data_IF_732087904861
#
_entry.id   IF_732087904861
#
_cell.length_a   1.000
_cell.length_b   1.000
_cell.length_c   1.000
_cell.angle_alpha   90.00
_cell.angle_beta   90.00
_cell.angle_gamma   90.00
#
_symmetry.space_group_name_H-M   'P 1'
#
loop_
_entity.id
_entity.type
_entity.pdbx_description
1 polymer ?
#
# COMPACT_ATOMS: atom_id res chain seq x y z
N UNK A 1 10.88 -14.88 -4.62
CA UNK A 1 11.50 -14.10 -3.67
C UNK A 1 10.27 -13.48 -3.60
N UNK A 2 8.68 -12.91 -2.77
CA UNK A 2 7.88 -12.26 -3.20
C UNK A 2 7.89 -10.82 -3.47
N UNK A 3 7.35 -10.76 -4.71
CA UNK A 3 7.64 -9.20 -5.35
C UNK A 3 7.30 -7.80 -4.05
N UNK A 4 7.85 -7.08 -3.29
CA UNK A 4 7.23 -6.12 -2.52
C UNK A 4 6.54 -5.24 -3.33
N UNK A 5 5.21 -5.52 -2.59
CA UNK A 5 3.90 -4.80 -2.38
C UNK A 5 3.92 -3.45 -1.48
N UNK A 6 3.15 -2.13 -1.94
CA UNK A 6 2.35 -1.60 -0.88
C UNK A 6 1.51 -1.80 -1.19
N UNK A 7 0.75 -1.81 0.52
CA UNK A 7 -0.52 -2.31 -0.03
C UNK A 7 -1.24 -0.92 0.62
N UNK A 8 -2.37 -0.76 0.67
CA UNK A 8 -3.17 0.56 0.76
C UNK A 8 -5.01 0.27 1.26
N UNK A 9 -5.69 1.30 2.15
CA UNK A 9 -6.83 0.87 2.45
C UNK A 9 -7.89 1.48 0.97
N UNK A 10 -9.17 1.04 1.39
CA UNK A 10 -10.17 1.42 0.44
C UNK A 10 -9.92 3.19 -0.26
N UNK A 11 -9.24 4.04 0.01
CA UNK A 11 -9.38 5.61 -0.09
C UNK A 11 -8.41 6.11 -1.89
N UNK A 12 -8.90 5.13 -3.04
CA UNK A 12 -8.88 5.12 -3.78
C UNK A 12 -10.07 6.11 -4.42
N UNK A 13 -9.63 7.07 -5.58
CA UNK A 13 -10.59 7.87 -6.67
C UNK A 13 -10.09 7.89 -7.62
N UNK A 14 -11.08 7.69 -8.31
CA UNK A 14 -10.88 7.54 -10.06
C UNK A 14 -10.58 8.97 -10.06
N UNK A 15 -9.21 9.07 -10.55
CA UNK A 15 -8.75 10.35 -10.98
C UNK A 15 -9.42 11.16 -12.01
N UNK A 16 -9.93 12.45 -11.91
CA UNK A 16 -10.70 12.92 -12.53
C UNK A 16 -10.28 14.93 -12.87
N UNK A 17 -10.76 14.69 -14.11
CA UNK A 17 -10.47 16.58 -14.46
C UNK A 17 -12.05 16.93 -14.82
N UNK A 18 -11.81 17.87 -14.87
CA UNK A 18 -12.48 18.75 -15.42
C UNK A 18 -12.33 19.29 -16.45
N UNK A 19 -13.24 19.21 -17.72
CA UNK A 19 -12.94 19.33 -19.36
C UNK A 19 -13.41 20.43 -19.94
N UNK A 20 -12.11 21.43 -19.68
CA UNK A 20 -12.05 22.68 -20.25
C UNK A 20 -13.10 23.53 -21.40
N UNK A 21 -13.50 21.98 -21.98
CA UNK A 21 -14.55 22.76 -23.49
C UNK A 21 -15.99 22.16 -22.75
N UNK A 22 -16.44 20.94 -22.14
CA UNK A 22 -17.41 20.28 -21.49
C UNK A 22 -17.83 20.89 -20.50
N UNK A 23 -17.41 21.04 -19.49
CA UNK A 23 -17.35 21.51 -18.51
C UNK A 23 -17.53 20.41 -17.13
N UNK A 24 -17.75 18.92 -17.94
CA UNK A 24 -17.98 17.70 -17.41
C UNK A 24 -16.69 17.21 -16.51
N UNK A 25 -16.74 15.81 -15.54
CA UNK A 25 -15.80 15.37 -14.87
C UNK A 25 -15.20 14.24 -15.95
N UNK A 26 -14.38 13.67 -16.57
CA UNK A 26 -13.82 12.91 -17.16
C UNK A 26 -12.75 12.44 -16.53
N UNK A 27 -13.03 10.96 -16.73
CA UNK A 27 -11.37 10.15 -16.43
C UNK A 27 -10.18 10.38 -16.38
N UNK A 28 -9.19 10.82 -15.45
CA UNK A 28 -7.76 10.98 -15.88
C UNK A 28 -6.98 10.16 -16.74
N UNK A 29 -6.53 10.40 -17.79
CA UNK A 29 -5.92 10.10 -19.01
C UNK A 29 -4.59 10.53 -19.07
N UNK A 30 -3.19 9.56 -18.76
CA UNK A 30 -1.88 10.12 -18.78
C UNK A 30 -1.39 10.79 -19.71
N UNK A 31 -0.92 12.00 -19.93
CA UNK A 31 -1.54 12.55 -21.27
C UNK A 31 0.22 12.07 -21.69
N UNK A 32 1.30 11.49 -21.28
CA UNK A 32 2.34 10.92 -22.32
C UNK A 32 2.31 9.20 -21.76
N UNK A 33 1.99 8.45 -20.96
CA UNK A 33 1.76 7.19 -20.54
C UNK A 33 0.67 6.28 -21.74
N UNK A 34 1.11 5.07 -22.24
CA UNK A 34 0.62 4.48 -23.07
C UNK A 34 0.57 3.51 -22.39
N UNK A 35 -0.78 2.59 -22.43
CA UNK A 35 -0.97 1.16 -22.43
C UNK A 35 -0.23 0.38 -23.29
N UNK A 36 -0.10 -1.08 -23.31
CA UNK A 36 0.26 -1.94 -24.21
C UNK A 36 -0.63 -1.89 -25.64
N UNK A 37 -1.79 -1.24 -25.60
CA UNK A 37 -2.80 -0.93 -26.79
C UNK A 37 -2.50 0.33 -26.89
N UNK A 38 -1.40 0.54 -26.76
CA UNK A 38 -1.07 2.69 -27.35
C UNK A 38 -2.20 2.96 -26.97
N UNK A 39 -3.08 2.97 -26.44
CA UNK A 39 -4.09 4.19 -25.30
C UNK A 39 -3.56 4.81 -24.06
N UNK A 40 -4.29 5.76 -23.68
CA UNK A 40 -3.41 6.67 -22.62
C UNK A 40 -3.85 5.28 -21.31
N UNK A 41 -2.88 5.86 -20.50
CA UNK A 41 -3.12 4.90 -19.04
C UNK A 41 -4.07 5.69 -18.51
N UNK A 42 -5.24 4.77 -17.22
CA UNK A 42 -6.22 5.43 -16.72
C UNK A 42 -5.53 5.94 -15.58
N UNK A 43 -5.61 6.59 -14.60
CA UNK A 43 -5.00 6.46 -13.30
C UNK A 43 -6.04 6.75 -12.27
N UNK A 44 -5.42 5.87 -11.40
CA UNK A 44 -6.02 6.25 -10.04
C UNK A 44 -5.12 7.30 -9.08
N UNK A 45 -6.09 7.51 -8.47
CA UNK A 45 -5.36 9.08 -7.08
C UNK A 45 -6.16 8.06 -5.95
N UNK A 46 -4.63 7.90 -5.31
CA UNK A 46 -4.48 7.42 -3.94
C UNK A 46 -3.99 8.17 -2.99
N UNK A 47 -4.97 8.73 -1.74
CA UNK A 47 -4.62 9.52 -1.29
C UNK A 47 -3.96 9.23 0.13
N UNK A 48 -2.76 9.99 0.57
CA UNK A 48 -1.77 9.51 1.73
C UNK A 48 -3.02 9.78 2.90
N UNK A 49 -2.69 8.87 3.78
CA UNK A 49 -3.29 9.40 5.18
C UNK A 49 -2.62 10.76 5.81
N UNK A 50 -3.53 11.45 6.47
CA UNK A 50 -3.20 12.85 7.18
C UNK A 50 -2.00 12.73 7.85
N UNK A 51 -1.53 13.96 7.87
CA UNK A 51 -0.37 14.39 8.90
C UNK A 51 -0.43 13.68 10.04
N UNK A 52 -1.23 13.08 11.12
CA UNK A 52 -2.23 12.78 12.19
C UNK A 52 -1.85 11.67 12.34
N UNK A 53 -2.27 10.72 10.97
CA UNK A 53 -2.15 9.55 10.84
C UNK A 53 -0.62 8.76 10.36
N UNK A 54 0.37 9.42 9.97
CA UNK A 54 1.29 8.48 9.31
C UNK A 54 2.95 9.11 10.01
N UNK A 55 3.56 8.61 10.30
CA UNK A 55 4.80 8.76 11.23
C UNK A 55 5.95 10.00 10.32
N UNK A 56 5.96 9.50 8.92
CA UNK A 56 6.99 9.96 8.16
C UNK A 56 6.07 11.62 7.99
N UNK A 57 6.99 12.97 8.09
CA UNK A 57 6.41 14.06 7.97
C UNK A 57 7.42 14.56 6.99
N UNK A 58 6.37 15.28 5.97
CA UNK A 58 7.86 16.17 5.00
C UNK A 58 7.76 17.60 5.34
N UNK A 59 8.90 17.86 5.16
CA UNK A 59 9.18 19.62 5.47
C UNK A 59 8.68 20.47 4.79
N UNK A 60 8.86 21.79 5.27
CA UNK A 60 8.10 22.73 4.20
C UNK A 60 8.58 22.91 3.23
N UNK A 61 7.90 23.14 2.29
CA UNK A 61 8.90 23.52 0.77
C UNK A 61 9.53 24.69 0.54
N UNK A 62 9.63 24.91 -0.48
CA UNK A 62 10.68 26.21 -0.54
C UNK A 62 10.28 27.05 -0.60
N UNK A 63 9.03 27.38 -0.61
CA UNK A 63 7.90 28.72 -0.61
C UNK A 63 7.27 28.29 0.66
N UNK A 64 8.14 28.15 1.79
CA UNK A 64 7.24 28.09 3.23
C UNK A 64 6.24 27.29 3.47
N UNK A 65 5.46 26.48 2.86
CA UNK A 65 4.01 25.89 2.53
C UNK A 65 4.26 24.90 3.28
N UNK A 66 3.73 24.78 4.71
CA UNK A 66 3.54 23.53 5.37
C UNK A 66 2.25 22.28 4.55
N UNK A 67 3.11 21.33 3.87
CA UNK A 67 2.49 20.28 2.79
C UNK A 67 1.76 19.12 3.81
N UNK A 68 2.35 18.98 4.72
CA UNK A 68 1.40 18.42 5.70
C UNK A 68 0.22 18.77 6.27
N UNK A 69 -0.02 19.66 6.42
CA UNK A 69 -1.44 20.26 6.10
C UNK A 69 -2.30 20.39 4.92
N UNK A 70 -1.29 19.57 4.25
CA UNK A 70 -2.60 19.66 2.71
C UNK A 70 -3.26 18.23 2.62
N UNK A 71 -4.00 18.10 2.07
CA UNK A 71 -4.06 16.66 0.77
C UNK A 71 -3.19 16.02 -0.12
N UNK A 72 -2.70 15.44 0.06
CA UNK A 72 -1.86 14.38 -0.83
C UNK A 72 -2.04 13.20 -1.27
N UNK A 73 -1.58 12.97 -2.38
CA UNK A 73 -1.79 12.07 -2.89
C UNK A 73 -0.60 11.40 -4.17
N UNK A 74 -0.67 10.02 -4.24
CA UNK A 74 0.17 9.87 -5.65
C UNK A 74 -0.87 9.44 -6.89
N UNK A 75 -0.22 9.10 -8.19
CA UNK A 75 -1.18 8.77 -8.87
C UNK A 75 -0.12 7.80 -9.38
N UNK A 76 -1.51 6.83 -9.88
CA UNK A 76 -0.80 5.61 -10.31
C UNK A 76 -1.65 4.84 -11.68
N UNK A 77 -1.30 4.42 -12.49
CA UNK A 77 -1.71 3.41 -13.59
C UNK A 77 -2.74 2.41 -12.77
N UNK A 78 -4.29 2.48 -13.82
CA UNK A 78 -5.27 1.53 -13.04
C UNK A 78 -4.41 0.22 -12.82
N UNK A 79 -3.88 -0.15 -14.03
CA UNK A 79 -3.72 -1.81 -13.70
C UNK A 79 -2.68 -2.15 -13.31
N UNK A 80 -1.40 -1.35 -12.77
CA UNK A 80 -0.98 -1.34 -11.46
C UNK A 80 -1.23 -1.72 -10.07
N UNK A 81 -3.06 -1.53 -10.38
CA UNK A 81 -3.42 -1.92 -8.85
C UNK A 81 -3.82 -2.78 -8.75
N UNK A 82 -4.00 -3.75 -7.57
CA UNK A 82 -4.71 -5.27 -7.67
C UNK A 82 -5.64 -5.42 -6.59
N UNK A 83 -6.71 -5.99 -6.29
CA UNK A 83 -7.52 -6.44 -5.41
C UNK A 83 -6.72 -7.17 -4.89
N UNK A 84 -6.67 -7.74 -3.25
CA UNK A 84 -6.74 -8.84 -2.58
C UNK A 84 -7.22 -8.96 -0.84
N UNK A 85 -7.45 -9.96 -1.12
CA UNK A 85 -8.19 -9.79 0.79
C UNK A 85 -7.00 -10.54 1.96
N UNK A 86 -6.95 -9.72 2.86
CA UNK A 86 -6.24 -10.09 3.81
C UNK A 86 -6.89 -9.92 5.23
N UNK A 87 -7.07 -11.13 6.05
CA UNK A 87 -7.53 -11.21 7.24
C UNK A 87 -9.49 -10.80 6.97
N UNK A 88 -9.63 -11.43 5.78
CA UNK A 88 -10.96 -10.56 5.44
C UNK A 88 -11.55 -9.39 5.04
N UNK A 89 -10.15 -8.83 5.08
CA UNK A 89 -10.55 -7.67 4.69
C UNK A 89 -10.11 -7.35 3.28
N UNK A 90 -10.85 -6.52 2.32
CA UNK A 90 -10.54 -6.48 1.05
C UNK A 90 -9.46 -5.08 1.29
N UNK A 91 -8.29 -5.19 0.96
CA UNK A 91 -6.81 -4.48 0.46
C UNK A 91 -6.44 -4.40 -0.59
N UNK A 92 -6.04 -3.34 -1.02
CA UNK A 92 -5.24 -3.00 -2.32
C UNK A 92 -3.79 -3.06 -2.06
N UNK A 93 -3.19 -3.34 -3.21
CA UNK A 93 -1.81 -3.36 -3.29
C UNK A 93 -1.20 -3.06 -4.59
N UNK A 94 -0.05 -2.04 -4.93
CA UNK A 94 0.33 -2.17 -6.26
C UNK A 94 1.75 -2.87 -6.15
N UNK A 95 2.29 -3.23 -7.59
CA UNK A 95 3.74 -3.58 -7.91
C UNK A 95 4.58 -2.50 -7.19
N UNK A 96 5.94 -2.51 -6.66
CA UNK A 96 7.17 -2.24 -6.68
C UNK A 96 8.06 -2.20 -7.67
N UNK A 97 7.72 -2.26 -8.97
CA UNK A 97 8.45 -2.44 -10.27
C UNK A 97 9.20 -0.68 -9.89
N UNK A 98 8.37 0.25 -9.53
CA UNK A 98 8.36 1.68 -9.99
C UNK A 98 9.36 1.68 -8.34
N UNK A 99 10.85 2.31 -8.79
CA UNK A 99 11.24 2.55 -7.81
C UNK A 99 11.41 4.04 -6.98
N UNK A 100 10.41 4.43 -7.14
CA UNK A 100 10.13 6.14 -6.83
C UNK A 100 8.79 6.68 -7.16
N UNK A 101 8.09 6.73 -6.26
CA UNK A 101 6.73 7.84 -6.19
C UNK A 101 6.78 9.14 -5.91
N UNK A 102 5.72 9.80 -7.38
CA UNK A 102 6.10 11.16 -6.41
C UNK A 102 4.46 11.47 -6.13
N UNK A 103 4.64 12.35 -5.09
CA UNK A 103 3.07 12.70 -3.70
C UNK A 103 3.22 13.87 -4.68
N UNK A 104 2.29 14.15 -4.62
CA UNK A 104 1.34 15.51 -5.39
C UNK A 104 0.34 16.14 -4.07
N UNK A 105 0.33 17.28 -3.93
CA UNK A 105 -0.61 18.34 -2.54
C UNK A 105 -1.05 19.12 -3.04
N UNK A 106 -2.72 19.11 -2.41
CA UNK A 106 -3.55 19.77 -3.03
C UNK A 106 -3.76 21.07 -2.87
N UNK A 107 -3.60 22.24 -4.11
CA UNK A 107 -3.18 23.54 -3.78
C UNK A 107 -4.59 24.08 -3.16
N UNK A 108 -4.17 25.40 -2.63
CA UNK A 108 -5.57 25.94 -1.93
C UNK A 108 -5.35 27.53 -2.67
N UNK A 109 -6.61 27.95 -2.52
CA UNK A 109 -6.68 29.71 -3.33
C UNK A 109 -5.91 30.52 -2.58
N UNK A 110 -4.82 31.06 -3.03
CA UNK A 110 -4.61 32.51 -2.47
C UNK A 110 -5.49 33.66 -1.78
N UNK A 111 -5.04 34.32 -0.43
CA UNK A 111 -5.84 35.09 -0.07
C UNK A 111 -4.56 35.74 0.55
N UNK A 112 -5.23 37.44 0.14
CA UNK A 112 -4.44 38.64 0.65
C UNK A 112 -4.77 38.68 2.32
N UNK A 113 -3.85 39.57 2.95
CA UNK A 113 -4.11 40.19 4.86
C UNK A 113 -5.31 40.03 4.93
N UNK A 114 -6.37 40.77 3.94
CA UNK A 114 -7.57 40.35 4.92
C UNK A 114 -8.31 39.24 4.59
N UNK A 115 -7.77 38.58 3.82
CA UNK A 115 -8.34 37.13 3.75
C UNK A 115 -9.42 36.77 2.28
N UNK A 116 -9.37 38.19 1.80
CA UNK A 116 -10.02 37.71 0.20
C UNK A 116 -9.17 37.08 -0.99
N UNK A 117 -9.94 36.66 -1.67
CA UNK A 117 -8.85 35.70 -2.58
C UNK A 117 -8.46 36.34 -3.42
N UNK A 118 -7.05 36.25 -4.04
CA UNK A 118 -6.36 36.73 -5.06
C UNK A 118 -6.80 36.21 -6.43
N UNK A 119 -6.81 37.10 -7.58
CA UNK A 119 -7.86 36.96 -8.84
C UNK A 119 -6.62 37.22 -9.68
N UNK A 120 -6.11 36.22 -10.72
CA UNK A 120 -5.32 37.02 -11.73
C UNK A 120 -5.56 37.99 -12.49
N UNK A 121 -5.15 38.20 -13.56
CA UNK A 121 -5.69 39.86 -14.65
C UNK A 121 -6.76 39.72 -15.14
N UNK A 122 -7.27 38.09 -15.85
CA UNK A 122 -8.30 37.67 -16.64
C UNK A 122 -9.69 37.50 -15.21
N UNK A 123 -9.32 38.04 -14.37
CA UNK A 123 -10.19 37.34 -12.58
C UNK A 123 -10.89 35.60 -12.42
N UNK A 124 -9.69 35.25 -12.76
CA UNK A 124 -9.81 33.36 -12.71
C UNK A 124 -8.77 33.50 -11.28
N UNK A 125 -9.70 32.52 -10.35
CA UNK A 125 -8.23 32.52 -8.54
C UNK A 125 -7.19 31.95 -9.11
N UNK A 126 -6.12 33.00 -8.34
CA UNK A 126 -4.96 32.45 -8.11
C UNK A 126 -4.81 31.15 -7.12
N UNK A 127 -4.34 30.32 -7.02
CA UNK A 127 -4.03 29.25 -6.00
C UNK A 127 -2.37 28.82 -6.03
N UNK A 128 -1.96 28.54 -4.75
CA UNK A 128 -0.49 28.11 -4.51
C UNK A 128 0.07 27.22 -4.93
N UNK A 129 1.19 26.28 -5.59
CA UNK A 129 2.06 25.29 -6.60
C UNK A 129 3.04 24.47 -5.33
N UNK A 130 2.11 24.06 -4.56
CA UNK A 130 2.77 23.10 -4.01
C UNK A 130 3.54 22.30 -4.39
N UNK A 131 4.83 21.89 -3.95
CA UNK A 131 6.17 21.28 -4.86
C UNK A 131 5.99 19.66 -4.70
N UNK A 132 5.98 18.57 -5.28
CA UNK A 132 5.64 17.53 -5.15
C UNK A 132 6.90 17.29 -4.90
N UNK A 133 7.19 15.87 -3.74
CA UNK A 133 8.00 15.44 -3.26
C UNK A 133 7.92 13.68 -3.86
N UNK A 134 9.29 13.58 -4.60
CA UNK A 134 9.65 11.87 -4.65
C UNK A 134 9.80 11.03 -3.30
N UNK A 135 9.08 10.10 -3.15
CA UNK A 135 9.56 8.95 -2.14
C UNK A 135 9.94 7.77 -2.55
N UNK A 136 10.72 6.94 -1.95
CA UNK A 136 11.24 5.95 -2.00
C UNK A 136 10.17 4.57 -1.51
N UNK A 137 10.69 3.17 -1.66
CA UNK A 137 9.04 2.34 -1.52
C UNK A 137 9.52 2.76 0.21
N UNK A 138 10.80 2.25 1.12
CA UNK A 138 10.84 2.49 1.87
C UNK A 138 10.11 3.61 2.89
N UNK A 139 9.41 4.67 2.50
CA UNK A 139 9.06 5.72 2.76
C UNK A 139 7.54 5.82 2.49
N UNK A 140 7.34 5.26 1.53
CA UNK A 140 6.06 5.00 0.71
C UNK A 140 5.17 3.89 1.85
N UNK A 141 5.79 2.23 1.91
CA UNK A 141 5.37 1.78 2.91
C UNK A 141 5.36 1.54 4.69
N UNK A 142 6.02 3.21 5.05
CA UNK A 142 5.73 3.94 6.35
C UNK A 142 4.61 4.49 6.21
N UNK A 143 4.17 5.12 5.12
CA UNK A 143 3.13 6.06 4.77
C UNK A 143 1.82 5.36 5.47
N UNK A 144 1.13 4.14 4.53
CA UNK A 144 0.57 3.30 4.31
C UNK A 144 0.20 2.26 5.62
N UNK A 145 0.92 2.74 6.34
CA UNK A 145 1.09 1.86 7.72
C UNK A 145 0.22 0.10 7.72
N UNK A 146 1.40 -0.60 7.42
CA UNK A 146 0.81 -1.69 7.23
C UNK A 146 0.18 -2.86 7.98
N UNK A 147 -0.50 -2.66 9.17
CA UNK A 147 -1.05 -3.46 10.47
C UNK A 147 -1.45 -4.51 9.78
N UNK A 148 -2.49 -4.46 8.90
CA UNK A 148 -2.87 -5.73 8.57
C UNK A 148 -2.01 -6.51 7.90
N UNK A 149 -0.72 -6.06 7.22
CA UNK A 149 0.17 -7.12 6.77
C UNK A 149 1.34 -7.58 8.25
N UNK A 150 1.68 -6.90 8.94
CA UNK A 150 2.05 -7.00 10.22
C UNK A 150 1.22 -8.30 10.78
N UNK A 151 0.45 -7.97 10.78
CA UNK A 151 -0.93 -9.50 11.26
C UNK A 151 -0.71 -10.55 10.69
N UNK A 152 -0.86 -10.69 9.49
CA UNK A 152 -0.34 -11.88 8.16
C UNK A 152 1.17 -11.86 8.53
N UNK A 153 2.15 -11.55 8.51
CA UNK A 153 2.81 -12.20 9.06
C UNK A 153 3.28 -12.91 10.49
N UNK A 154 2.49 -12.11 11.43
CA UNK A 154 2.85 -12.40 12.41
C UNK A 154 2.03 -14.38 12.52
N UNK A 155 0.96 -14.23 12.19
CA UNK A 155 -0.41 -15.45 12.09
C UNK A 155 0.76 -16.59 11.14
N UNK A 156 1.33 -16.28 9.73
CA UNK A 156 2.45 -17.47 9.19
C UNK A 156 3.23 -17.21 10.04
N UNK A 157 4.04 -16.67 10.85
CA UNK A 157 4.96 -17.14 11.78
C UNK A 157 4.31 -18.29 12.73
N UNK A 158 3.55 -17.68 13.53
CA UNK A 158 2.76 -18.64 14.03
C UNK A 158 1.96 -20.15 13.67
N UNK A 159 2.01 -20.21 12.65
CA UNK A 159 1.29 -21.21 11.55
C UNK A 159 2.51 -22.58 11.22
N UNK A 160 3.85 -21.34 11.18
CA UNK A 160 4.89 -22.02 10.85
C UNK A 160 5.23 -23.01 11.89
N UNK A 161 5.41 -21.72 13.29
CA UNK A 161 5.95 -22.48 14.30
C UNK A 161 5.10 -24.36 14.76
N UNK A 162 3.99 -23.32 14.70
CA UNK A 162 2.72 -24.69 14.87
C UNK A 162 3.15 -25.82 14.32
N UNK A 163 3.36 -26.11 13.02
CA UNK A 163 3.60 -26.80 12.03
C UNK A 163 5.02 -27.38 12.46
N UNK A 164 5.92 -27.02 13.25
CA UNK A 164 7.43 -27.38 13.63
C UNK A 164 6.93 -27.87 14.61
N UNK A 165 6.13 -27.66 15.24
CA UNK A 165 6.20 -28.34 16.56
C UNK A 165 4.88 -29.71 16.47
N UNK A 166 4.18 -29.44 15.76
CA UNK A 166 3.01 -31.15 15.41
C UNK A 166 3.84 -32.11 14.63
N UNK A 167 5.15 -31.50 13.95
CA UNK A 167 5.98 -32.71 13.18
C UNK A 167 6.92 -32.41 14.12
N UNK A 168 7.30 -32.16 15.09
CA UNK A 168 8.42 -32.53 16.50
C UNK A 168 7.65 -33.90 17.49
N UNK A 169 6.21 -33.46 17.53
CA UNK A 169 5.43 -34.09 18.26
C UNK A 169 4.95 -35.72 17.21
N UNK A 170 4.86 -35.54 16.49
CA UNK A 170 4.69 -36.78 15.38
C UNK A 170 5.74 -37.79 15.47
N UNK A 171 7.10 -36.70 15.37
CA UNK A 171 8.47 -37.51 14.97
C UNK A 171 8.72 -38.27 16.54
N UNK A 172 8.32 -37.82 17.81
CA UNK A 172 8.17 -38.11 19.13
C UNK A 172 7.29 -39.61 19.88
N UNK A 173 6.15 -39.36 19.06
CA UNK A 173 5.27 -40.27 18.92
C UNK A 173 5.41 -41.72 18.58
N UNK A 174 6.47 -41.34 17.14
CA UNK A 174 6.77 -42.51 16.08
C UNK A 174 7.83 -43.46 17.24
N UNK A 175 8.84 -42.68 17.65
CA UNK A 175 9.85 -43.11 18.55
C UNK A 175 9.08 -43.82 19.72
N UNK A 176 7.77 -43.75 20.43
CA UNK A 176 7.60 -44.30 21.50
C UNK A 176 6.86 -45.29 21.16
N UNK A 177 6.17 -45.85 20.13
CA UNK A 177 5.65 -46.37 19.16
C UNK A 177 6.52 -47.56 18.83
N UNK A 178 7.57 -47.40 18.49
CA UNK A 178 8.42 -48.30 18.13
C UNK A 178 9.00 -49.16 19.01
N UNK A 179 9.68 -48.49 19.99
CA UNK A 179 9.92 -49.21 21.60
C UNK A 179 9.23 -50.39 22.14
N UNK A 180 7.70 -49.70 22.09
CA UNK A 180 7.27 -51.13 22.73
C UNK A 180 6.56 -51.90 22.14
N UNK A 181 6.72 -52.20 20.50
CA UNK A 181 6.22 -53.57 20.01
C UNK A 181 7.59 -54.08 19.49
N UNK A 182 8.81 -53.99 20.44
CA UNK A 182 9.94 -55.14 20.24
C UNK A 182 9.94 -56.04 21.77
N UNK A 183 9.26 -55.92 22.52
CA UNK A 183 9.27 -56.81 23.89
C UNK A 183 8.26 -57.96 23.98
N UNK A 184 7.53 -58.27 23.31
CA UNK A 184 6.46 -59.57 23.02
C UNK A 184 6.65 -60.55 22.27
N UNK A 185 7.93 -60.69 21.26
CA UNK A 185 8.06 -61.70 20.44
C UNK A 185 9.40 -62.67 20.69
N UNK A 186 9.86 -62.94 21.99
CA UNK A 186 10.71 -63.95 22.22
C UNK A 186 10.40 -64.42 23.01
N UNK A 187 9.71 -65.47 23.17
CA UNK A 187 9.87 -66.44 23.78
C UNK A 187 8.81 -67.62 23.43
N UNK A 188 9.20 -68.50 22.58
CA UNK A 188 8.17 -70.07 22.33
C UNK A 188 9.25 -70.63 21.87
N UNK A 189 9.94 -71.16 22.27
CA UNK A 189 10.78 -73.39 22.54
C UNK A 189 11.61 -73.29 22.78
N UNK A 190 11.24 -74.13 24.16
CA UNK A 190 11.53 -75.28 25.05
C UNK A 190 10.73 -76.09 25.68
N UNK A 191 10.04 -76.89 25.34
CA UNK A 191 10.68 -77.96 26.71
C UNK A 191 9.91 -79.47 25.43
N UNK A 192 10.75 -80.82 25.72
CA UNK A 192 10.07 -81.60 24.83
C UNK A 192 8.80 -82.58 26.10
#
# INVERSE_FOLDING_TARGET
MAAPHVYFSRQMLKAKYKDPKTNEYRDYEHSRATGKDGKPLLMYRILLPSANHRKLQFPKDVNGIDVNSRKAYIQVPRDAVHDTKIAQKKVMYMDCETSTWTVYFESQRLRDADGHPIFTPDGKNQFDKPIPVKLNRKQMAEIFDTKLIREKKKVVTVEKDVKKTTQKEKTNEINLNTEHKHEKSSNSDLER
#
